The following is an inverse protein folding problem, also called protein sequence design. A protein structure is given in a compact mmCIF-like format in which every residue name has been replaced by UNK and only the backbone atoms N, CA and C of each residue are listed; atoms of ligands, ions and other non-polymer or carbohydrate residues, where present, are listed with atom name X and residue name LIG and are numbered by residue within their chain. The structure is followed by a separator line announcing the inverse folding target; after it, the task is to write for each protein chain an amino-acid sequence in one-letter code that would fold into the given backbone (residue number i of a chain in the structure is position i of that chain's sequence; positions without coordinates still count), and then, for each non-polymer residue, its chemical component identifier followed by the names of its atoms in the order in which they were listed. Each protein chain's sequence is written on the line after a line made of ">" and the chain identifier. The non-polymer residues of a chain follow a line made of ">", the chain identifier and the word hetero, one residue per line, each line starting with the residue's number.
data_IF_609679282045
#
_entry.id   IF_609679282045
#
_cell.length_a   1.000
_cell.length_b   1.000
_cell.length_c   1.000
_cell.angle_alpha   90.00
_cell.angle_beta   90.00
_cell.angle_gamma   90.00
#
_symmetry.space_group_name_H-M   'P 1'
#
loop_
_entity.id
_entity.type
_entity.pdbx_description
1 polymer ?
#
# COMPACT_ATOMS: atom_id res chain seq x y z
N UNK A 1 -16.49 4.94 2.60
CA UNK A 1 -16.00 5.59 1.00
C UNK A 1 -16.88 4.77 0.49
N UNK A 2 -17.45 5.14 -0.84
CA UNK A 2 -17.99 4.49 -1.64
C UNK A 2 -17.18 3.81 -2.53
N UNK A 3 -17.54 2.31 -3.25
CA UNK A 3 -16.64 1.65 -4.34
C UNK A 3 -16.28 2.29 -5.41
N UNK A 4 -17.29 3.04 -6.05
CA UNK A 4 -16.90 4.19 -6.72
C UNK A 4 -15.73 5.86 -6.75
N UNK A 5 -15.69 6.09 -5.60
CA UNK A 5 -15.19 6.45 -4.99
C UNK A 5 -13.62 6.02 -4.91
N UNK A 6 -13.67 5.02 -4.30
CA UNK A 6 -12.47 4.26 -4.58
C UNK A 6 -11.61 3.39 -5.97
N UNK A 7 -12.90 3.20 -6.48
CA UNK A 7 -11.90 2.90 -8.15
C UNK A 7 -11.52 4.23 -8.59
N UNK A 8 -12.06 5.50 -8.28
CA UNK A 8 -11.49 6.79 -8.95
C UNK A 8 -10.11 7.21 -8.67
N UNK A 9 -10.06 6.87 -6.94
CA UNK A 9 -8.84 7.10 -6.21
C UNK A 9 -7.65 6.12 -7.20
N UNK A 10 -8.21 4.64 -6.90
CA UNK A 10 -7.12 3.76 -7.30
C UNK A 10 -6.82 4.44 -9.07
N UNK A 11 -7.52 4.97 -9.96
CA UNK A 11 -6.65 5.33 -11.34
C UNK A 11 -6.11 6.57 -11.38
N UNK A 12 -6.64 7.15 -9.99
CA UNK A 12 -5.32 8.01 -9.96
C UNK A 12 -3.84 8.26 -9.27
N UNK A 13 -4.04 6.99 -8.36
CA UNK A 13 -2.99 6.74 -8.01
C UNK A 13 -2.29 5.69 -8.73
N UNK A 14 -2.82 4.89 -9.49
CA UNK A 14 -2.38 4.30 -10.95
C UNK A 14 -1.67 5.23 -11.87
N UNK A 15 -2.19 6.52 -11.99
CA UNK A 15 -1.83 7.05 -13.21
C UNK A 15 -0.50 8.31 -12.18
N UNK A 16 -0.57 8.28 -11.33
CA UNK A 16 0.33 9.77 -10.18
C UNK A 16 1.86 8.11 -10.19
N UNK A 17 1.31 7.30 -10.07
CA UNK A 17 2.74 5.99 -9.57
C UNK A 17 3.17 5.87 -10.75
N UNK A 18 2.64 5.64 -12.22
CA UNK A 18 3.10 5.89 -13.57
C UNK A 18 4.06 7.03 -13.98
N UNK A 19 4.31 7.85 -13.04
CA UNK A 19 5.52 9.39 -13.24
C UNK A 19 6.14 9.22 -12.50
N UNK A 20 7.67 9.41 -13.07
CA UNK A 20 8.52 10.02 -12.35
C UNK A 20 8.65 10.93 -10.68
N UNK A 21 7.86 9.84 -9.81
CA UNK A 21 7.73 10.71 -8.62
C UNK A 21 8.99 10.79 -7.75
N UNK A 22 10.28 10.38 -8.19
CA UNK A 22 11.70 10.77 -7.48
C UNK A 22 12.49 11.00 -7.85
N UNK A 23 11.56 12.72 -8.76
CA UNK A 23 12.17 13.95 -9.39
C UNK A 23 13.45 14.30 -8.19
N UNK A 24 14.71 14.65 -9.72
CA UNK A 24 16.42 15.12 -9.09
C UNK A 24 16.51 15.91 -9.54
N UNK A 25 16.23 16.75 -10.02
CA UNK A 25 16.54 18.30 -10.48
C UNK A 25 16.20 19.66 -10.38
N UNK A 26 14.87 19.22 -9.50
CA UNK A 26 14.13 20.32 -9.06
C UNK A 26 14.46 20.84 -8.19
N UNK A 27 13.88 22.17 -7.94
CA UNK A 27 14.29 23.00 -6.34
C UNK A 27 12.94 22.32 -5.32
N UNK A 28 12.10 21.09 -6.15
CA UNK A 28 11.13 21.32 -4.78
C UNK A 28 10.98 19.19 -4.79
N UNK A 29 10.83 18.77 -3.18
CA UNK A 29 10.66 17.66 -2.74
C UNK A 29 9.33 17.13 -3.72
N UNK A 30 8.31 17.85 -4.14
CA UNK A 30 7.40 17.24 -4.43
C UNK A 30 7.27 16.80 -6.18
N UNK A 31 8.24 17.36 -6.81
CA UNK A 31 8.45 17.25 -8.59
C UNK A 31 7.23 17.95 -9.09
N UNK A 32 7.55 17.49 -10.35
CA UNK A 32 6.52 18.51 -11.00
C UNK A 32 5.14 18.57 -10.76
N UNK A 33 4.77 20.07 -10.85
CA UNK A 33 3.11 20.06 -10.41
C UNK A 33 2.53 19.52 -8.98
N UNK A 34 3.81 19.34 -7.85
CA UNK A 34 3.08 18.41 -6.58
C UNK A 34 2.61 16.87 -6.83
N UNK A 35 2.88 16.52 -7.69
CA UNK A 35 2.57 15.05 -8.15
C UNK A 35 2.77 14.08 -7.39
N UNK A 36 4.03 14.27 -6.33
CA UNK A 36 4.51 13.38 -5.20
C UNK A 36 3.99 13.97 -3.67
N UNK A 37 3.66 15.01 -3.37
CA UNK A 37 2.34 15.34 -2.89
C UNK A 37 1.31 14.81 -2.74
N UNK A 38 0.66 15.29 -4.33
CA UNK A 38 -0.55 14.84 -4.41
C UNK A 38 -0.90 13.23 -3.99
N UNK A 39 0.45 12.02 -4.44
CA UNK A 39 0.48 10.94 -4.00
C UNK A 39 0.35 10.44 -2.76
N UNK A 40 1.20 11.19 -1.89
CA UNK A 40 1.20 10.75 -0.60
C UNK A 40 -0.19 11.18 -0.39
N UNK A 41 -0.81 12.15 -0.35
CA UNK A 41 -2.06 12.88 0.80
C UNK A 41 -3.04 11.65 0.00
N UNK A 42 -3.29 11.44 -1.60
CA UNK A 42 -4.26 10.50 -1.96
C UNK A 42 -4.07 8.92 -1.27
N UNK A 43 -2.80 8.58 -1.56
CA UNK A 43 -2.40 7.35 -0.84
C UNK A 43 -3.16 6.95 0.63
N UNK A 44 -2.69 7.96 0.81
CA UNK A 44 -3.49 7.65 2.51
C UNK A 44 -4.52 7.75 2.84
N UNK A 45 -5.47 9.03 1.76
CA UNK A 45 -6.98 8.66 1.70
C UNK A 45 -7.08 6.72 1.23
N UNK A 46 -6.65 6.66 0.37
CA UNK A 46 -6.94 5.16 -0.28
C UNK A 46 -6.68 3.66 0.89
N UNK A 47 -5.61 4.40 1.37
CA UNK A 47 -5.38 3.05 2.39
C UNK A 47 -6.31 3.16 4.07
N UNK A 48 -6.92 4.20 4.07
CA UNK A 48 -8.29 3.94 5.58
C UNK A 48 -9.04 3.63 4.76
N UNK A 49 -9.32 4.13 3.60
CA UNK A 49 -10.57 3.51 3.05
C UNK A 49 -10.92 1.39 2.43
N UNK A 50 -9.33 1.59 2.42
CA UNK A 50 -8.98 0.16 2.68
C UNK A 50 -8.75 -0.74 3.40
N UNK A 51 -8.54 -0.19 4.58
CA UNK A 51 -8.27 -0.78 5.89
C UNK A 51 -9.80 -0.73 6.59
N UNK A 52 -10.76 0.09 6.31
CA UNK A 52 -12.29 0.03 6.55
C UNK A 52 -13.02 -1.11 6.35
N UNK A 53 -12.55 -1.31 4.60
CA UNK A 53 -12.90 -2.29 3.57
C UNK A 53 -12.30 -4.09 3.67
N UNK A 54 -11.23 -3.65 4.31
CA UNK A 54 -10.67 -5.35 4.87
C UNK A 54 -10.89 -5.61 6.26
N UNK A 55 -12.04 -4.57 6.75
CA UNK A 55 -12.22 -5.35 8.25
C UNK A 55 -11.10 -5.06 9.46
N UNK A 56 -9.84 -4.84 9.34
CA UNK A 56 -8.82 -4.09 9.65
C UNK A 56 -9.21 -3.25 11.46
N UNK A 57 -8.72 -3.94 12.33
CA UNK A 57 -8.26 -3.37 13.64
C UNK A 57 -7.25 -2.50 13.79
N UNK A 58 -7.13 -1.50 14.68
CA UNK A 58 -6.48 -0.96 15.16
C UNK A 58 -5.29 -0.44 13.85
N UNK A 59 -5.86 -0.07 12.66
CA UNK A 59 -5.12 0.30 11.44
C UNK A 59 -3.90 1.79 11.63
N UNK A 60 -3.06 1.65 11.04
CA UNK A 60 -1.96 2.43 11.29
C UNK A 60 -1.55 3.13 9.54
N UNK A 61 -2.16 4.41 9.55
CA UNK A 61 -1.67 4.56 7.99
C UNK A 61 -0.62 5.81 8.18
N UNK A 62 0.39 5.85 7.74
CA UNK A 62 1.57 6.96 7.33
C UNK A 62 1.95 6.86 6.13
N UNK A 63 2.72 8.09 5.77
CA UNK A 63 3.72 8.19 4.86
C UNK A 63 4.62 9.26 4.90
N UNK A 64 5.92 8.54 4.37
CA UNK A 64 7.00 9.50 4.77
C UNK A 64 7.24 10.22 3.16
N UNK A 65 8.12 10.86 3.11
CA UNK A 65 8.18 11.53 1.61
C UNK A 65 9.86 10.98 0.96
N UNK A 66 10.41 10.49 2.01
CA UNK A 66 11.84 9.87 1.73
C UNK A 66 12.70 11.79 1.88
N UNK A 67 13.34 11.11 0.67
CA UNK A 67 14.16 11.98 -0.07
C UNK A 67 14.07 12.58 -1.28
N UNK A 68 14.67 13.52 -2.02
CA UNK A 68 14.53 13.98 -3.24
C UNK A 68 14.48 13.30 -4.21
N UNK A 69 15.48 12.18 -4.06
CA UNK A 69 15.76 10.95 -5.12
C UNK A 69 14.77 9.47 -4.83
N UNK A 70 13.46 10.14 -4.46
CA UNK A 70 12.68 9.20 -3.90
C UNK A 70 11.16 9.13 -4.38
N UNK A 71 10.81 7.91 -4.48
CA UNK A 71 9.02 8.94 -4.61
C UNK A 71 8.35 8.84 -3.22
N UNK A 72 9.00 8.23 -2.19
CA UNK A 72 8.16 8.39 -1.07
C UNK A 72 6.99 7.37 -0.98
N UNK A 73 6.44 7.18 0.36
CA UNK A 73 6.01 6.11 0.30
C UNK A 73 4.66 6.06 1.41
N UNK A 74 3.20 5.54 1.29
CA UNK A 74 2.34 5.42 1.89
C UNK A 74 2.36 3.76 2.79
N UNK A 75 2.30 3.62 3.97
CA UNK A 75 2.09 2.22 4.59
C UNK A 75 0.69 2.67 5.37
N UNK A 76 0.07 0.70 5.61
CA UNK A 76 -1.28 0.32 5.95
C UNK A 76 0.01 -0.58 6.94
N UNK A 77 -0.45 -0.70 8.05
CA UNK A 77 -0.34 -1.84 9.29
C UNK A 77 -1.63 -1.54 10.07
N UNK A 78 -2.62 -3.05 9.83
CA UNK A 78 -3.88 -3.29 10.72
C UNK A 78 -3.38 -4.83 11.25
N UNK A 79 -4.55 -5.11 11.57
CA UNK A 79 -4.76 -6.56 12.49
C UNK A 79 -6.01 -7.17 12.15
N UNK A 80 -6.16 -8.56 11.48
CA UNK A 80 -7.18 -9.07 11.54
C UNK A 80 -7.20 -9.33 13.21
N UNK A 81 -8.41 -11.02 13.15
CA UNK A 81 -8.04 -11.27 14.76
C UNK A 81 -6.88 -12.53 15.03
N UNK A 82 -6.31 -12.88 14.07
CA UNK A 82 -5.38 -13.63 14.53
C UNK A 82 -4.27 -13.23 13.71
N UNK A 83 -3.87 -12.45 13.01
CA UNK A 83 -2.64 -12.18 12.02
C UNK A 83 -3.38 -10.69 11.54
N UNK A 84 -2.21 -9.93 11.12
CA UNK A 84 -2.60 -8.78 9.99
C UNK A 84 -2.04 -8.58 8.86
N UNK A 85 -1.93 -7.35 8.18
CA UNK A 85 -1.18 -7.17 6.73
C UNK A 85 -0.64 -5.73 6.49
N UNK A 86 0.57 -5.77 6.19
CA UNK A 86 1.09 -4.50 5.94
C UNK A 86 1.90 -4.36 4.57
N UNK A 87 0.97 -2.95 3.86
CA UNK A 87 1.05 -2.66 2.53
C UNK A 87 1.49 -1.49 2.83
N UNK A 88 2.59 -1.10 1.35
CA UNK A 88 2.96 0.22 0.87
C UNK A 88 3.01 0.09 -0.21
N UNK A 89 2.50 1.26 -0.29
CA UNK A 89 2.56 1.81 -1.51
C UNK A 89 4.02 3.09 -2.29
N UNK A 90 4.63 2.98 -2.64
CA UNK A 90 5.83 3.31 -3.40
C UNK A 90 6.22 3.14 -5.04
N UNK A 91 6.82 3.88 -5.48
CA UNK A 91 7.75 3.34 -6.35
C UNK A 91 8.60 2.24 -6.43
N UNK A 92 8.37 1.17 -6.18
CA UNK A 92 9.86 -0.04 -6.34
C UNK A 92 10.57 -1.00 -7.49
N UNK A 93 11.68 -0.92 -7.60
CA UNK A 93 12.11 -1.53 -8.72
C UNK A 93 11.83 -0.76 -9.82
N UNK A 94 12.64 0.27 -9.54
CA UNK A 94 12.39 1.75 -10.83
C UNK A 94 10.97 1.77 -11.65
N UNK A 95 10.32 1.76 -10.69
CA UNK A 95 8.76 1.69 -11.18
C UNK A 95 7.98 0.72 -11.62
N UNK A 96 8.61 -0.74 -11.16
CA UNK A 96 7.93 -1.64 -11.59
C UNK A 96 6.98 -2.27 -10.94
N UNK A 97 6.97 -2.17 -9.86
CA UNK A 97 6.03 -2.30 -8.75
C UNK A 97 5.73 -0.88 -8.01
N UNK A 98 4.36 -1.12 -7.89
CA UNK A 98 3.86 -0.01 -7.18
C UNK A 98 3.09 -0.13 -5.06
N UNK A 99 3.13 -1.74 -5.38
CA UNK A 99 2.77 -2.13 -3.82
C UNK A 99 3.81 -3.38 -3.65
N UNK A 100 4.03 -3.68 -2.47
CA UNK A 100 4.36 -4.36 -1.60
C UNK A 100 3.30 -4.46 -0.04
N UNK A 101 3.35 -5.88 -0.04
CA UNK A 101 2.10 -6.55 0.88
C UNK A 101 2.61 -7.99 1.35
N UNK A 102 2.47 -7.57 2.69
CA UNK A 102 2.81 -9.48 3.58
C UNK A 102 1.96 -9.56 4.50
N UNK A 103 1.98 -10.82 5.41
CA UNK A 103 1.45 -10.72 6.88
C UNK A 103 2.22 -10.21 7.77
N UNK A 104 1.32 -9.72 8.41
CA UNK A 104 2.30 -8.92 10.02
C UNK A 104 1.41 -9.70 11.11
N UNK A 105 2.65 -10.02 12.13
CA UNK A 105 1.85 -10.79 13.38
C UNK A 105 1.62 -9.94 14.57
N UNK A 106 2.08 -8.58 14.44
CA UNK A 106 1.59 -7.85 15.47
C UNK A 106 1.90 -5.88 14.48
N UNK A 107 1.72 -5.13 14.88
CA UNK A 107 1.66 -3.37 14.61
C UNK A 107 2.78 -3.29 14.52
N UNK A 108 3.93 -4.06 15.30
CA UNK A 108 5.37 -3.87 14.92
C UNK A 108 6.36 -4.85 14.71
N UNK A 109 5.78 -5.70 14.18
CA UNK A 109 6.08 -7.02 13.22
C UNK A 109 6.44 -6.61 11.36
N UNK A 110 7.43 -5.98 11.29
CA UNK A 110 7.46 -5.46 9.55
C UNK A 110 8.09 -6.47 8.70
N UNK A 111 8.36 -7.60 9.54
CA UNK A 111 9.75 -8.73 8.69
C UNK A 111 8.93 -9.92 8.53
N UNK A 112 7.36 -9.98 8.91
CA UNK A 112 6.85 -11.26 8.91
C UNK A 112 6.37 -11.56 7.92
N UNK A 113 6.08 -12.53 7.43
CA UNK A 113 5.90 -13.36 6.10
C UNK A 113 6.04 -12.86 5.08
N UNK A 114 5.75 -13.55 3.70
CA UNK A 114 6.65 -13.53 2.15
C UNK A 114 6.06 -12.05 1.56
N UNK A 115 6.77 -11.41 1.15
CA UNK A 115 6.31 -10.32 0.16
C UNK A 115 5.84 -10.40 -1.07
N UNK A 116 4.92 -9.79 -0.88
CA UNK A 116 3.87 -9.92 -2.94
C UNK A 116 4.15 -8.46 -3.23
N UNK A 117 4.36 -8.73 -4.41
CA UNK A 117 4.14 -7.01 -5.04
C UNK A 117 3.29 -7.05 -6.35
N UNK A 118 2.36 -5.91 -6.62
CA UNK A 118 2.06 -5.12 -7.12
C UNK A 118 2.18 -4.21 -8.47
N UNK A 119 1.73 -4.67 -9.61
CA UNK A 119 1.89 -3.82 -10.43
C UNK A 119 1.02 -2.36 -10.65
N UNK A 120 1.11 -1.03 -11.32
CA UNK A 120 -0.01 -0.15 -11.12
C UNK A 120 -1.07 -0.43 -11.95
N UNK A 121 -1.10 -1.37 -13.36
CA UNK A 121 -1.80 -2.25 -13.49
C UNK A 121 -2.83 -2.76 -12.73
N UNK A 122 -2.13 -3.52 -11.30
CA UNK A 122 -3.33 -4.05 -10.17
C UNK A 122 -3.95 -3.14 -9.69
N UNK A 123 -3.39 -2.32 -9.38
CA UNK A 123 -4.47 -1.07 -8.85
C UNK A 123 -6.13 -0.95 -9.78
N UNK A 124 -6.30 -1.26 -10.69
CA UNK A 124 -7.00 -1.03 -11.72
C UNK A 124 -8.69 -1.62 -11.31
N UNK A 125 -8.36 -2.78 -10.63
CA UNK A 125 -9.73 -3.45 -9.79
C UNK A 125 -9.66 -3.77 -8.58
N UNK A 126 -10.50 -2.64 -7.82
CA UNK A 126 -10.49 -2.75 -6.85
C UNK A 126 -11.04 -4.07 -6.18
N UNK A 127 -12.28 -4.62 -6.32
CA UNK A 127 -12.51 -6.18 -6.04
C UNK A 127 -11.31 -6.61 -6.47
N UNK A 128 -10.42 -6.89 -7.14
CA UNK A 128 -9.63 -7.74 -7.05
C UNK A 128 -8.24 -7.58 -6.21
N UNK A 129 -8.12 -6.29 -5.91
CA UNK A 129 -7.31 -5.86 -4.71
C UNK A 129 -7.48 -6.67 -3.82
N UNK A 130 -9.10 -6.38 -3.00
CA UNK A 130 -9.86 -6.46 -1.76
C UNK A 130 -9.78 -8.25 -1.76
N UNK A 131 -9.86 -8.27 -2.71
CA UNK A 131 -9.63 -10.39 -2.68
C UNK A 131 -8.27 -10.82 -2.35
N UNK A 132 -7.25 -10.22 -3.22
CA UNK A 132 -5.39 -10.19 -2.91
C UNK A 132 -5.33 -10.45 -1.65
N UNK A 133 -5.66 -9.12 -0.85
CA UNK A 133 -5.31 -8.84 0.04
C UNK A 133 -5.96 -9.74 1.20
N UNK A 134 -7.27 -9.53 1.39
CA UNK A 134 -8.24 -10.33 2.04
C UNK A 134 -7.32 -12.18 2.51
N UNK A 135 -7.31 -12.42 1.11
CA UNK A 135 -6.38 -13.89 1.24
C UNK A 135 -5.40 -14.41 2.23
N UNK A 136 -4.47 -13.23 2.66
CA UNK A 136 -4.13 -12.68 2.90
C UNK A 136 -4.00 -13.26 4.76
N UNK A 137 -5.42 -12.92 4.86
CA UNK A 137 -6.31 -13.36 6.46
C UNK A 137 -5.84 -14.89 6.53
N UNK A 138 -5.78 -15.37 5.40
CA UNK A 138 -5.91 -17.53 5.65
C UNK A 138 -4.58 -17.88 5.59
N UNK A 139 -3.76 -17.18 4.95
CA UNK A 139 -2.03 -17.66 4.64
C UNK A 139 -1.46 -17.03 6.18
N UNK A 140 -1.53 -16.70 6.64
CA UNK A 140 -1.57 -16.14 7.92
C UNK A 140 -1.34 -17.22 9.17
N UNK A 141 -3.48 -17.51 8.96
CA UNK A 141 -3.63 -18.69 10.04
C UNK A 141 -2.94 -20.34 9.61
N UNK A 142 -2.47 -20.48 8.08
CA UNK A 142 -2.21 -21.70 7.79
C UNK A 142 -0.35 -21.44 8.43
N UNK A 143 0.27 -20.52 7.96
CA UNK A 143 1.44 -20.05 8.44
C UNK A 143 2.11 -20.47 9.83
N UNK A 144 0.60 -20.04 10.62
CA UNK A 144 0.74 -19.79 12.09
C UNK A 144 0.81 -21.62 12.96
N UNK A 145 0.22 -22.48 11.98
CA UNK A 145 -0.39 -23.71 11.98
C UNK A 145 1.12 -24.39 11.76
N UNK A 146 1.67 -24.31 10.62
CA UNK A 146 3.06 -24.87 10.54
C UNK A 146 4.09 -24.25 11.52
N UNK A 147 4.30 -23.24 11.69
CA UNK A 147 5.06 -22.79 12.73
C UNK A 147 4.85 -23.74 14.56
N UNK A 148 3.98 -24.03 14.88
CA UNK A 148 3.55 -25.22 15.84
C UNK A 148 3.56 -26.40 15.77
N UNK A 149 3.90 -26.80 14.27
CA UNK A 149 3.72 -28.36 14.65
C UNK A 149 5.55 -28.64 14.54
#
# INVERSE_FOLDING_TARGET
>A
MSMKSQEKNMRRLADLLSQDLSYIGGERECGPNGAKKTFLNLGKVFLRALAKDLGLRDARITSDPGGIAVSGGCTLIGMWENNGIYINLSQLCGGKYVVLYRTARNLRDYSGGRNHFLTADDLLSYPALLEKFSALRKEGSVHERHDRA
#
